data_IF_689341382806
#
_entry.id   IF_689341382806
#
_cell.length_a   1.000
_cell.length_b   1.000
_cell.length_c   1.000
_cell.angle_alpha   90.00
_cell.angle_beta   90.00
_cell.angle_gamma   90.00
#
_symmetry.space_group_name_H-M   'P 1'
#
loop_
_entity.id
_entity.type
_entity.pdbx_description
1 polymer ?
#
# COMPACT_ATOMS: atom_id res chain seq x y z
N UNK A 1 5.23 -48.11 8.02
CA UNK A 1 6.62 -47.45 7.31
C UNK A 1 6.73 -46.11 8.32
N UNK A 2 7.79 -45.96 8.32
CA UNK A 2 8.45 -45.14 9.31
C UNK A 2 7.78 -43.30 8.89
N UNK A 3 6.54 -43.00 9.92
CA UNK A 3 6.34 -41.36 9.51
C UNK A 3 7.67 -40.29 9.54
N UNK A 4 7.87 -39.78 8.41
CA UNK A 4 8.72 -38.61 8.65
C UNK A 4 8.37 -37.84 9.22
N UNK A 5 8.21 -37.49 10.98
CA UNK A 5 8.07 -36.31 11.48
C UNK A 5 8.80 -34.59 10.88
N UNK A 6 7.93 -33.96 10.42
CA UNK A 6 7.76 -32.66 9.95
C UNK A 6 9.18 -31.63 10.14
N UNK A 7 10.36 -31.97 10.26
CA UNK A 7 11.38 -31.28 10.82
C UNK A 7 11.59 -29.44 10.54
N UNK A 8 10.50 -28.88 11.71
CA UNK A 8 10.39 -27.47 11.99
C UNK A 8 11.84 -26.96 11.04
N UNK A 9 11.43 -25.51 10.62
CA UNK A 9 12.75 -25.16 9.65
C UNK A 9 12.91 -24.17 10.71
N UNK A 10 12.58 -23.74 11.85
CA UNK A 10 12.94 -23.15 12.94
C UNK A 10 14.18 -23.49 14.08
N UNK A 11 14.34 -24.41 13.93
CA UNK A 11 15.59 -25.51 14.36
C UNK A 11 17.20 -24.86 13.56
N UNK A 12 16.40 -24.32 12.29
CA UNK A 12 18.21 -24.54 11.38
C UNK A 12 18.28 -22.78 11.61
N UNK A 13 19.45 -22.45 12.44
CA UNK A 13 20.00 -21.05 13.14
C UNK A 13 19.90 -20.04 11.65
N UNK A 14 20.20 -20.54 10.49
CA UNK A 14 20.31 -20.16 9.34
C UNK A 14 18.75 -18.99 9.23
N UNK A 15 17.65 -19.95 8.92
CA UNK A 15 16.14 -19.43 9.12
C UNK A 15 16.09 -18.38 10.02
N UNK A 16 16.33 -18.91 11.54
CA UNK A 16 16.48 -17.53 12.42
C UNK A 16 17.22 -16.37 12.13
N UNK A 17 17.99 -16.41 11.67
CA UNK A 17 18.63 -15.28 11.28
C UNK A 17 18.61 -14.43 10.37
N UNK A 18 18.02 -14.89 9.27
CA UNK A 18 17.10 -14.80 8.06
C UNK A 18 15.82 -14.26 8.39
N UNK A 19 15.19 -14.64 9.65
CA UNK A 19 14.04 -14.14 10.00
C UNK A 19 14.52 -12.97 10.64
N UNK A 20 15.25 -12.85 11.47
CA UNK A 20 15.87 -11.14 12.16
C UNK A 20 16.29 -10.42 11.02
N UNK A 21 17.05 -10.72 9.90
CA UNK A 21 17.42 -9.95 9.01
C UNK A 21 16.07 -9.30 8.36
N UNK A 22 14.83 -10.40 7.77
CA UNK A 22 13.54 -9.93 7.33
C UNK A 22 12.63 -8.93 8.06
N UNK A 23 12.89 -8.87 9.68
CA UNK A 23 12.17 -8.14 10.55
C UNK A 23 12.74 -6.66 10.67
N UNK A 24 13.80 -6.64 10.78
CA UNK A 24 14.83 -5.51 10.85
C UNK A 24 14.24 -4.26 9.21
N UNK A 25 14.52 -5.38 8.23
CA UNK A 25 14.09 -4.66 7.13
C UNK A 25 12.73 -4.42 6.85
N UNK A 26 11.27 -5.04 7.33
CA UNK A 26 10.09 -4.83 7.65
C UNK A 26 10.00 -3.83 8.58
N UNK A 27 10.59 -3.53 9.77
CA UNK A 27 10.58 -2.79 10.82
C UNK A 27 10.92 -1.10 9.84
N UNK A 28 11.93 -1.42 9.34
CA UNK A 28 12.52 -0.25 8.48
C UNK A 28 11.78 0.42 7.31
N UNK A 29 11.35 -0.27 6.56
CA UNK A 29 10.13 -0.27 5.67
C UNK A 29 9.00 0.63 6.23
N UNK A 30 8.43 -0.22 7.11
CA UNK A 30 7.13 0.09 8.14
C UNK A 30 7.10 2.06 8.47
N UNK A 31 8.51 1.71 8.80
CA UNK A 31 8.43 3.00 9.79
C UNK A 31 9.21 4.32 9.02
N UNK A 32 9.80 3.92 8.03
CA UNK A 32 9.92 4.93 6.72
C UNK A 32 8.32 5.10 5.89
N UNK A 33 7.62 4.11 5.97
CA UNK A 33 5.99 4.46 5.03
C UNK A 33 5.34 5.13 6.25
N UNK A 34 5.29 5.01 7.59
CA UNK A 34 4.85 5.35 8.63
C UNK A 34 5.17 6.94 8.67
N UNK A 35 6.49 7.43 8.59
CA UNK A 35 6.96 8.59 8.68
C UNK A 35 6.20 9.73 7.44
N UNK A 36 6.59 9.06 6.06
CA UNK A 36 6.08 9.71 5.02
C UNK A 36 4.14 9.64 4.34
N UNK A 37 3.57 8.94 5.14
CA UNK A 37 2.36 8.37 5.08
C UNK A 37 1.61 9.52 6.42
N UNK A 38 2.59 9.77 7.44
CA UNK A 38 1.66 10.53 8.56
C UNK A 38 1.09 11.77 8.51
N UNK A 39 1.54 12.43 7.60
CA UNK A 39 0.85 13.56 6.84
C UNK A 39 -0.48 13.01 6.11
N UNK A 40 -1.70 13.85 6.69
CA UNK A 40 -2.84 13.10 5.73
C UNK A 40 -2.45 13.77 3.71
N UNK A 41 -2.10 12.31 3.19
CA UNK A 41 -1.68 12.74 1.87
C UNK A 41 -3.59 12.79 1.06
N UNK A 42 -4.28 11.93 1.98
CA UNK A 42 -5.40 12.31 1.82
C UNK A 42 -6.51 13.64 2.24
N UNK A 43 -6.64 14.28 1.08
CA UNK A 43 -7.10 15.41 1.35
C UNK A 43 -8.66 15.50 2.07
N UNK A 44 -8.98 15.97 3.29
CA UNK A 44 -10.40 16.00 3.90
C UNK A 44 -11.77 15.78 3.28
N UNK A 45 -11.78 16.58 1.71
CA UNK A 45 -12.73 16.41 0.65
C UNK A 45 -12.18 15.97 -0.19
N UNK A 46 -10.88 14.94 -0.02
CA UNK A 46 -10.36 13.96 -0.77
C UNK A 46 -11.47 12.76 -1.19
N UNK A 47 -11.74 12.11 -0.46
CA UNK A 47 -12.75 11.10 -0.85
C UNK A 47 -13.96 11.23 -0.91
N UNK A 48 -14.71 13.14 -0.45
CA UNK A 48 -16.10 12.87 -0.68
C UNK A 48 -16.06 13.48 -2.32
N UNK A 49 -14.86 13.95 -2.64
CA UNK A 49 -14.77 14.41 -4.45
C UNK A 49 -14.58 13.28 -5.30
N UNK A 50 -14.43 12.04 -4.73
CA UNK A 50 -14.32 10.77 -5.73
C UNK A 50 -15.17 10.68 -5.47
N UNK A 51 -16.22 10.42 -4.29
CA UNK A 51 -17.30 9.63 -4.48
C UNK A 51 -18.24 10.62 -5.45
N UNK A 52 -18.23 11.75 -4.99
CA UNK A 52 -18.78 12.41 -5.80
C UNK A 52 -19.17 12.41 -7.67
N UNK A 53 -17.73 12.13 -7.57
CA UNK A 53 -17.27 11.87 -9.31
C UNK A 53 -17.73 10.04 -9.71
N UNK A 54 -17.51 9.28 -8.76
CA UNK A 54 -18.64 7.90 -8.99
C UNK A 54 -19.80 7.63 -8.91
N UNK A 55 -20.24 8.17 -7.66
CA UNK A 55 -21.97 7.49 -7.19
C UNK A 55 -22.71 9.17 -7.80
N UNK A 56 -21.65 10.13 -8.46
CA UNK A 56 -22.58 11.78 -8.88
C UNK A 56 -23.34 11.12 -10.26
N UNK A 57 -24.22 11.33 -10.61
CA UNK A 57 -24.73 11.13 -11.84
C UNK A 57 -24.27 11.91 -13.24
N UNK A 58 -24.01 11.36 -14.24
CA UNK A 58 -23.01 11.31 -15.38
C UNK A 58 -23.44 12.55 -15.80
N UNK A 59 -22.24 13.88 -15.57
CA UNK A 59 -22.12 14.94 -16.41
C UNK A 59 -22.19 15.16 -18.14
N UNK A 60 -23.49 15.62 -18.75
CA UNK A 60 -23.96 15.48 -20.10
C UNK A 60 -22.41 15.89 -21.13
N UNK A 61 -22.71 15.16 -22.29
CA UNK A 61 -21.57 15.75 -23.24
C UNK A 61 -21.34 17.19 -23.84
N UNK A 62 -20.52 17.69 -23.12
CA UNK A 62 -20.14 19.12 -23.43
C UNK A 62 -19.33 19.08 -24.25
N UNK A 63 -19.33 18.77 -25.52
CA UNK A 63 -18.43 19.08 -26.39
C UNK A 63 -17.62 21.10 -26.30
N UNK A 64 -16.89 21.17 -25.99
CA UNK A 64 -16.40 22.32 -25.20
C UNK A 64 -14.79 22.16 -26.65
N UNK A 65 -14.21 22.59 -27.81
CA UNK A 65 -13.57 22.72 -28.29
C UNK A 65 -12.78 24.24 -27.96
N UNK A 66 -11.51 24.23 -27.88
CA UNK A 66 -10.54 25.67 -27.69
C UNK A 66 -10.83 26.45 -26.44
N UNK A 67 -10.22 27.30 -25.95
CA UNK A 67 -8.45 27.85 -26.28
C UNK A 67 -7.78 27.58 -25.17
N UNK A 68 -6.57 28.47 -24.72
CA UNK A 68 -5.57 28.82 -25.45
C UNK A 68 -3.83 29.01 -24.77
N UNK A 69 -2.98 28.88 -25.83
CA UNK A 69 -1.83 28.91 -24.68
C UNK A 69 -1.28 30.20 -24.50
N UNK A 70 -0.39 30.56 -23.85
CA UNK A 70 0.28 31.72 -23.40
C UNK A 70 2.07 31.44 -23.70
#
# INVERSE_FOLDING_TARGET
MPEREPSSPWRIPLVREIAVILLIKLTLLLSIKAIWFNEPTVPEDGQQRVEHHLFGQPAPLSIHTEETPR
#
